data_IF_702780486638
#
_entry.id   IF_702780486638
#
_cell.length_a   1.000
_cell.length_b   1.000
_cell.length_c   1.000
_cell.angle_alpha   90.00
_cell.angle_beta   90.00
_cell.angle_gamma   90.00
#
_symmetry.space_group_name_H-M   'P 1'
#
loop_
_entity.id
_entity.type
_entity.pdbx_description
1 polymer ?
#
# COMPACT_ATOMS: atom_id res chain seq x y z
N UNK A 1 -46.77 18.95 -0.78
CA UNK A 1 -45.52 19.64 -0.89
C UNK A 1 -44.20 18.57 -1.25
N UNK A 2 -43.84 19.40 -2.74
CA UNK A 2 -42.84 17.82 -3.26
C UNK A 2 -41.31 18.33 -2.25
N UNK A 3 -40.90 17.82 -1.27
CA UNK A 3 -39.48 17.92 -0.91
C UNK A 3 -38.63 18.61 -1.81
N UNK A 4 -38.00 19.21 -1.98
CA UNK A 4 -36.73 20.00 -3.09
C UNK A 4 -37.19 20.00 -4.00
N UNK A 5 -38.12 21.14 -4.59
CA UNK A 5 -38.09 21.50 -5.73
C UNK A 5 -36.79 22.57 -5.97
N UNK A 6 -36.72 22.52 -7.61
CA UNK A 6 -35.63 22.87 -8.06
C UNK A 6 -35.63 24.58 -8.16
N UNK A 7 -35.54 25.51 -7.15
CA UNK A 7 -35.22 26.40 -7.11
C UNK A 7 -33.70 27.05 -6.47
N UNK A 8 -33.64 28.22 -6.40
CA UNK A 8 -32.49 29.03 -5.97
C UNK A 8 -31.81 28.20 -5.30
N UNK A 9 -32.01 27.71 -4.07
CA UNK A 9 -31.51 27.27 -2.70
C UNK A 9 -30.83 25.62 -3.23
N UNK A 10 -32.04 25.13 -4.16
CA UNK A 10 -31.12 24.14 -4.66
C UNK A 10 -29.56 24.29 -5.54
N UNK A 11 -29.50 25.44 -6.51
CA UNK A 11 -28.53 25.61 -7.22
C UNK A 11 -27.53 25.94 -6.03
N UNK A 12 -27.66 27.11 -5.00
CA UNK A 12 -26.88 27.20 -3.85
C UNK A 12 -25.95 25.69 -3.36
N UNK A 13 -27.22 24.68 -2.92
CA UNK A 13 -27.17 23.87 -2.22
C UNK A 13 -25.77 23.01 -3.12
N UNK A 14 -26.13 23.02 -4.49
CA UNK A 14 -25.04 22.06 -5.66
C UNK A 14 -23.79 22.42 -5.23
N UNK A 15 -24.03 24.18 -5.93
CA UNK A 15 -22.22 25.04 -5.92
C UNK A 15 -21.91 24.91 -4.18
N UNK A 16 -21.97 25.02 -3.39
CA UNK A 16 -21.68 24.62 -2.22
C UNK A 16 -20.71 23.28 -1.59
N UNK A 17 -21.94 22.00 -2.27
CA UNK A 17 -21.36 20.81 -2.36
C UNK A 17 -20.00 20.76 -3.42
N UNK A 18 -19.75 20.97 -4.70
CA UNK A 18 -18.69 21.05 -5.33
C UNK A 18 -17.64 21.79 -4.61
N UNK A 19 -18.01 22.79 -4.06
CA UNK A 19 -16.39 23.56 -3.61
C UNK A 19 -16.10 22.70 -2.27
N UNK A 20 -16.90 21.91 -1.60
CA UNK A 20 -16.36 20.75 -0.34
C UNK A 20 -15.69 19.55 -1.46
N UNK A 21 -16.40 19.49 -2.02
CA UNK A 21 -15.84 18.42 -3.01
C UNK A 21 -14.08 18.41 -3.11
N UNK A 22 -14.33 19.54 -3.96
CA UNK A 22 -13.35 20.09 -4.67
C UNK A 22 -12.03 20.54 -3.43
N UNK A 23 -12.00 20.91 -2.31
CA UNK A 23 -11.54 21.29 -1.63
C UNK A 23 -11.02 19.99 -0.73
N UNK A 24 -11.93 19.04 -0.27
CA UNK A 24 -11.57 17.24 -0.16
C UNK A 24 -10.87 16.68 -1.12
N UNK A 25 -10.75 16.92 -2.69
CA UNK A 25 -9.80 16.34 -3.50
C UNK A 25 -8.52 17.09 -3.38
N UNK A 26 -8.48 17.87 -2.95
CA UNK A 26 -6.83 19.13 -3.24
C UNK A 26 -6.57 18.32 -1.29
N UNK A 27 -7.13 18.54 -0.75
CA UNK A 27 -6.66 17.65 0.68
C UNK A 27 -6.02 16.41 0.32
N UNK A 28 -6.70 15.68 0.20
CA UNK A 28 -6.36 14.28 -0.28
C UNK A 28 -4.70 14.07 -1.29
N UNK A 29 -5.17 14.94 -2.45
CA UNK A 29 -4.01 15.45 -3.99
C UNK A 29 -3.10 15.94 -2.95
N UNK A 30 -3.03 16.68 -2.11
CA UNK A 30 -1.50 17.34 -0.97
C UNK A 30 -0.88 16.13 -0.31
N UNK A 31 -2.13 15.60 0.74
CA UNK A 31 -1.38 14.65 1.82
C UNK A 31 -0.84 13.37 1.07
N UNK A 32 -1.59 13.07 0.00
CA UNK A 32 -0.87 11.48 -0.89
C UNK A 32 0.79 12.34 -1.80
N UNK A 33 0.65 13.50 -2.11
CA UNK A 33 1.72 14.01 -2.76
C UNK A 33 3.16 13.68 -1.27
N UNK A 34 2.43 13.72 0.00
CA UNK A 34 3.46 14.04 0.93
C UNK A 34 3.82 13.02 1.29
N UNK A 35 3.22 11.83 1.44
CA UNK A 35 3.25 10.61 2.30
C UNK A 35 2.95 9.48 1.20
N UNK A 36 2.40 9.36 0.13
CA UNK A 36 2.13 8.67 -1.07
C UNK A 36 1.20 7.84 -0.55
N UNK A 37 0.80 6.42 -0.78
CA UNK A 37 0.05 5.58 -0.35
C UNK A 37 -0.44 5.27 0.77
N UNK A 38 0.71 5.70 1.61
CA UNK A 38 0.91 5.81 3.11
C UNK A 38 -0.57 6.77 4.01
N UNK A 39 -1.09 7.67 3.12
CA UNK A 39 -2.33 8.22 3.69
C UNK A 39 -3.41 6.93 4.04
N UNK A 40 -3.09 6.21 3.37
CA UNK A 40 -4.20 4.97 3.77
C UNK A 40 -4.32 3.94 5.02
N UNK A 41 -2.81 4.50 5.35
CA UNK A 41 -2.70 4.01 6.93
C UNK A 41 -2.81 4.69 8.22
N UNK A 42 -2.81 5.73 7.91
CA UNK A 42 -3.15 6.90 8.71
C UNK A 42 -4.46 6.44 9.78
N UNK A 43 -4.09 6.54 10.79
CA UNK A 43 -5.49 6.66 11.75
C UNK A 43 -6.58 6.98 11.60
N UNK A 44 -7.00 8.67 11.21
CA UNK A 44 -7.63 9.31 10.57
C UNK A 44 -8.07 9.17 9.45
N UNK A 45 -7.59 8.37 8.67
CA UNK A 45 -7.73 8.30 7.25
C UNK A 45 -9.37 7.95 7.02
N UNK A 46 -9.62 6.52 7.61
CA UNK A 46 -11.15 6.28 7.50
C UNK A 46 -12.20 7.33 7.83
N UNK A 47 -11.76 7.89 9.61
CA UNK A 47 -13.41 9.05 9.25
C UNK A 47 -13.51 10.23 8.47
N UNK A 48 -12.01 10.70 7.93
CA UNK A 48 -12.10 11.47 6.81
C UNK A 48 -12.70 11.14 5.39
N UNK A 49 -12.33 9.65 4.84
CA UNK A 49 -12.76 8.55 3.99
C UNK A 49 -14.55 9.06 4.56
N UNK A 50 -15.13 8.67 4.93
CA UNK A 50 -16.46 8.39 5.33
C UNK A 50 -17.04 9.76 5.07
N UNK A 51 -16.58 11.22 5.64
CA UNK A 51 -17.21 12.01 5.57
C UNK A 51 -17.08 12.87 3.88
N UNK A 52 -15.50 12.19 3.18
CA UNK A 52 -15.71 11.98 1.54
C UNK A 52 -16.60 11.70 1.14
N UNK A 53 -17.08 10.76 1.24
CA UNK A 53 -17.72 9.62 0.61
C UNK A 53 -19.21 10.02 0.84
N UNK A 54 -20.26 10.65 1.81
CA UNK A 54 -21.55 11.26 2.32
C UNK A 54 -21.54 12.87 1.15
N UNK A 55 -20.29 13.23 1.45
CA UNK A 55 -20.46 14.56 0.93
C UNK A 55 -20.65 14.46 -0.74
N UNK A 56 -19.70 13.53 -1.36
CA UNK A 56 -19.64 13.10 -2.82
C UNK A 56 -21.04 11.94 -3.18
N UNK A 57 -21.57 11.71 -2.20
CA UNK A 57 -22.44 10.72 -2.98
C UNK A 57 -23.86 11.87 -3.07
N UNK A 58 -23.76 12.79 -1.51
CA UNK A 58 -24.98 14.46 -1.97
C UNK A 58 -24.79 14.86 -2.89
N UNK A 59 -23.49 15.41 -3.41
CA UNK A 59 -23.16 15.81 -5.08
C UNK A 59 -23.55 15.44 -6.11
N UNK A 60 -23.34 13.95 -6.14
CA UNK A 60 -24.21 13.08 -7.53
C UNK A 60 -25.89 13.21 -7.06
N UNK A 61 -26.12 12.90 -5.84
CA UNK A 61 -27.76 12.96 -5.43
C UNK A 61 -28.43 13.97 -6.39
N UNK A 62 -27.57 15.32 -6.20
CA UNK A 62 -28.14 16.72 -6.75
C UNK A 62 -27.66 16.91 -8.67
N UNK A 63 -26.97 16.23 -8.74
CA UNK A 63 -26.53 16.18 -10.24
C UNK A 63 -27.77 15.17 -10.72
N UNK A 64 -28.06 13.98 -10.29
CA UNK A 64 -28.78 12.92 -10.30
C UNK A 64 -30.12 13.84 -10.71
N UNK A 65 -30.68 14.80 -9.76
CA UNK A 65 -32.18 15.62 -10.08
C UNK A 65 -31.98 15.85 -10.60
N UNK A 66 -30.49 17.32 -11.04
CA UNK A 66 -30.71 18.14 -11.92
C UNK A 66 -30.95 17.64 -13.11
N UNK A 67 -30.03 16.72 -13.82
CA UNK A 67 -30.71 15.54 -14.66
C UNK A 67 -31.90 15.09 -15.16
N UNK A 68 -32.22 14.60 -14.13
CA UNK A 68 -33.80 14.57 -14.00
C UNK A 68 -35.10 15.52 -14.37
N UNK A 69 -34.26 16.78 -14.08
CA UNK A 69 -35.66 18.01 -14.32
C UNK A 69 -35.01 18.83 -15.73
N UNK A 70 -33.97 18.73 -16.25
CA UNK A 70 -33.37 19.10 -17.24
C UNK A 70 -34.04 17.99 -18.68
N UNK A 71 -34.66 16.76 -18.14
CA UNK A 71 -35.15 15.65 -18.95
C UNK A 71 -33.82 15.36 -19.25
N UNK A 72 -32.20 15.22 -18.53
CA UNK A 72 -31.11 14.55 -19.26
C UNK A 72 -31.24 12.67 -19.14
N UNK A 73 -32.33 12.49 -19.86
CA UNK A 73 -32.92 10.83 -19.43
C UNK A 73 -31.74 9.77 -19.88
N UNK A 74 -30.69 9.95 -21.02
CA UNK A 74 -29.51 8.84 -21.12
C UNK A 74 -28.27 8.99 -19.33
N UNK A 75 -28.46 10.31 -19.29
CA UNK A 75 -26.70 10.94 -18.57
C UNK A 75 -27.09 10.97 -17.23
N UNK A 76 -28.75 10.56 -16.78
CA UNK A 76 -29.75 10.20 -15.71
C UNK A 76 -29.15 8.95 -15.11
N UNK A 77 -29.65 7.96 -16.33
CA UNK A 77 -29.68 6.61 -16.32
C UNK A 77 -28.34 6.35 -15.58
N UNK A 78 -27.22 6.46 -17.40
CA UNK A 78 -25.69 6.41 -16.82
C UNK A 78 -25.19 6.76 -15.20
N UNK A 79 -25.67 7.89 -15.01
CA UNK A 79 -25.29 8.60 -13.90
C UNK A 79 -25.46 7.84 -12.49
N UNK A 80 -26.91 6.99 -12.51
CA UNK A 80 -27.47 6.10 -11.78
C UNK A 80 -26.72 5.41 -11.53
N UNK A 81 -26.35 4.12 -12.22
CA UNK A 81 -25.15 3.39 -12.67
C UNK A 81 -23.68 3.60 -12.08
N UNK A 82 -23.68 4.63 -12.36
CA UNK A 82 -21.93 4.71 -11.75
C UNK A 82 -22.31 5.20 -10.26
N UNK A 83 -23.27 5.67 -9.76
CA UNK A 83 -23.48 5.87 -8.28
C UNK A 83 -23.51 4.75 -7.51
N UNK A 84 -24.30 3.85 -8.08
CA UNK A 84 -24.77 2.23 -7.25
C UNK A 84 -22.89 1.46 -7.50
N UNK A 85 -22.46 1.65 -7.90
CA UNK A 85 -21.22 0.66 -8.53
C UNK A 85 -20.05 1.33 -7.46
N UNK A 86 -20.25 3.07 -7.15
CA UNK A 86 -18.91 2.97 -6.82
C UNK A 86 -19.47 2.96 -5.49
N UNK A 87 -20.56 3.61 -4.78
CA UNK A 87 -21.21 3.32 -3.96
C UNK A 87 -20.77 1.66 -3.16
N UNK A 88 -21.21 1.07 -3.96
CA UNK A 88 -20.41 -0.74 -3.49
C UNK A 88 -19.10 -0.82 -3.07
N UNK A 89 -17.89 0.32 -4.31
CA UNK A 89 -16.49 0.33 -3.92
C UNK A 89 -15.92 0.84 -3.26
N UNK A 90 -17.03 1.73 -2.57
CA UNK A 90 -16.73 2.69 -1.07
C UNK A 90 -17.08 1.60 0.00
N UNK A 91 -18.25 0.60 -0.32
CA UNK A 91 -18.08 -0.47 1.00
C UNK A 91 -16.74 -1.63 0.88
N UNK A 92 -16.43 -1.71 -0.28
CA UNK A 92 -15.40 -2.11 -0.65
C UNK A 92 -14.21 -2.25 0.04
N UNK A 93 -13.85 -0.59 -0.11
CA UNK A 93 -12.29 0.06 0.47
C UNK A 93 -12.21 0.47 1.86
N UNK A 94 -13.66 0.58 2.46
CA UNK A 94 -14.03 0.47 3.64
C UNK A 94 -13.95 -0.60 4.90
N UNK A 95 -14.57 -1.71 4.35
CA UNK A 95 -13.77 -2.90 4.83
C UNK A 95 -12.88 -3.99 4.23
N UNK A 96 -12.08 -3.00 3.22
CA UNK A 96 -10.68 -3.53 3.15
C UNK A 96 -10.30 -2.30 4.58
N UNK A 97 -9.83 -1.34 4.61
CA UNK A 97 -9.05 -0.96 5.48
C UNK A 97 -9.59 -0.95 7.03
N UNK A 98 -10.73 -1.11 6.79
CA UNK A 98 -11.21 -1.35 8.46
C UNK A 98 -11.02 -2.93 9.36
N UNK A 99 -11.04 -3.64 8.34
CA UNK A 99 -11.39 -5.09 9.07
C UNK A 99 -10.40 -6.22 8.02
N UNK A 100 -9.84 -5.68 6.55
CA UNK A 100 -8.95 -6.23 6.08
C UNK A 100 -9.70 -7.55 5.64
N UNK A 101 -10.91 -7.59 5.14
CA UNK A 101 -11.44 -8.36 4.18
C UNK A 101 -12.02 -7.95 2.84
N UNK A 102 -12.82 -8.83 2.15
CA UNK A 102 -12.74 -8.45 0.88
C UNK A 102 -11.40 -8.07 -0.43
N UNK A 103 -10.65 -8.20 -0.09
CA UNK A 103 -9.43 -8.24 -0.54
C UNK A 103 -9.44 -8.51 -2.48
N UNK A 104 -10.02 -9.31 -2.53
CA UNK A 104 -10.08 -10.28 -3.61
C UNK A 104 -11.31 -9.36 -4.46
N UNK A 105 -12.26 -9.28 -3.64
CA UNK A 105 -13.20 -8.44 -4.67
C UNK A 105 -12.89 -7.36 -4.97
N UNK A 106 -11.57 -6.76 -4.73
CA UNK A 106 -11.23 -4.83 -4.99
C UNK A 106 -10.97 -4.88 -7.21
N UNK A 107 -10.17 -6.32 -7.31
CA UNK A 107 -9.63 -6.45 -8.49
C UNK A 107 -10.70 -6.54 -9.09
N UNK A 108 -12.06 -6.86 -8.90
CA UNK A 108 -13.24 -7.21 -9.73
C UNK A 108 -14.36 -5.46 -9.29
N UNK A 109 -14.27 -5.04 -8.58
CA UNK A 109 -15.13 -4.05 -8.52
C UNK A 109 -14.70 -2.49 -9.05
N UNK A 110 -13.23 -2.53 -8.96
CA UNK A 110 -12.52 -1.29 -9.21
C UNK A 110 -12.70 -0.91 -10.90
N UNK A 111 -12.37 -1.92 -11.75
CA UNK A 111 -12.59 -2.19 -13.08
C UNK A 111 -14.34 -1.68 -13.40
N UNK A 112 -14.86 -2.24 -12.51
CA UNK A 112 -15.94 -1.48 -13.02
C UNK A 112 -16.95 -0.17 -12.82
N UNK A 113 -16.83 0.36 -11.81
CA UNK A 113 -16.46 1.43 -11.68
C UNK A 113 -15.85 2.59 -12.75
N UNK A 114 -14.37 1.66 -12.98
CA UNK A 114 -14.04 2.89 -14.10
C UNK A 114 -14.85 2.53 -15.32
N UNK A 115 -15.18 1.46 -16.24
CA UNK A 115 -16.39 1.05 -17.18
C UNK A 115 -16.92 1.92 -17.01
N UNK A 116 -18.01 2.34 -15.81
CA UNK A 116 -18.57 2.85 -15.96
C UNK A 116 -18.97 4.78 -15.93
N UNK A 117 -17.47 4.79 -14.97
CA UNK A 117 -18.09 6.46 -15.51
C UNK A 117 -17.63 7.34 -16.20
N UNK A 118 -16.71 6.21 -17.00
CA UNK A 118 -16.29 6.40 -18.66
C UNK A 118 -17.76 6.43 -19.52
N UNK A 119 -18.87 5.54 -19.36
CA UNK A 119 -20.15 5.39 -20.17
C UNK A 119 -20.93 6.70 -19.53
N UNK A 120 -20.82 6.75 -18.28
CA UNK A 120 -21.74 8.50 -18.06
C UNK A 120 -20.36 9.72 -18.40
N UNK A 121 -19.30 9.46 -18.72
CA UNK A 121 -18.79 10.83 -19.35
C UNK A 121 -18.71 10.75 -20.75
N UNK A 122 -19.20 10.17 -21.39
CA UNK A 122 -19.50 9.87 -23.00
C UNK A 122 -20.90 10.13 -23.27
N UNK A 123 -22.02 10.35 -21.98
CA UNK A 123 -22.99 10.70 -21.98
C UNK A 123 -23.34 12.57 -21.42
N UNK A 124 -22.07 12.83 -20.77
CA UNK A 124 -21.82 14.04 -20.65
C UNK A 124 -21.42 15.29 -22.08
N UNK A 125 -20.75 14.01 -22.69
CA UNK A 125 -19.75 15.00 -23.88
C UNK A 125 -21.49 14.79 -25.07
N UNK A 126 -22.18 13.57 -25.52
CA UNK A 126 -22.55 13.43 -26.87
C UNK A 126 -24.27 13.19 -26.36
N UNK A 127 -24.51 13.28 -25.34
CA UNK A 127 -26.24 13.48 -25.14
C UNK A 127 -26.75 14.82 -25.14
N UNK A 128 -27.64 15.26 -24.90
CA UNK A 128 -28.05 16.47 -24.35
C UNK A 128 -27.76 17.09 -23.52
N UNK A 129 -27.16 16.93 -22.67
CA UNK A 129 -26.27 17.22 -21.61
C UNK A 129 -25.09 17.95 -22.17
N UNK A 130 -24.28 17.24 -23.23
CA UNK A 130 -23.60 18.00 -23.53
C UNK A 130 -23.29 19.57 -24.60
N UNK A 131 -24.83 19.90 -24.86
CA UNK A 131 -25.16 21.17 -24.88
C UNK A 131 -24.79 22.39 -24.08
N UNK A 132 -24.62 21.85 -22.80
CA UNK A 132 -24.02 22.60 -21.36
C UNK A 132 -22.59 22.74 -21.77
N UNK A 133 -22.09 23.87 -21.77
CA UNK A 133 -20.68 23.82 -21.95
C UNK A 133 -19.72 23.44 -20.07
N UNK A 134 -20.46 24.01 -19.90
CA UNK A 134 -19.63 23.30 -18.45
C UNK A 134 -19.59 21.69 -18.01
N UNK A 135 -21.33 21.02 -18.70
CA UNK A 135 -21.41 19.44 -18.88
C UNK A 135 -19.96 18.89 -19.64
N UNK A 136 -20.07 19.61 -20.49
CA UNK A 136 -18.87 19.00 -21.69
C UNK A 136 -17.62 18.95 -20.97
N UNK A 137 -17.18 19.64 -20.32
CA UNK A 137 -16.04 19.86 -20.01
C UNK A 137 -15.72 18.98 -18.71
N UNK A 138 -16.83 18.94 -17.98
CA UNK A 138 -17.01 17.70 -17.06
C UNK A 138 -16.48 16.39 -17.56
N UNK A 139 -17.71 16.17 -18.67
CA UNK A 139 -17.15 14.97 -19.76
C UNK A 139 -16.36 14.78 -20.26
N UNK A 140 -15.62 15.81 -20.87
CA UNK A 140 -14.03 15.76 -21.04
C UNK A 140 -12.84 14.85 -20.51
N UNK A 141 -13.25 15.73 -19.16
CA UNK A 141 -12.33 15.93 -18.23
C UNK A 141 -12.17 14.43 -17.50
N UNK A 142 -13.76 13.59 -16.94
CA UNK A 142 -13.80 12.50 -16.23
C UNK A 142 -13.13 11.11 -17.31
N UNK A 143 -13.61 11.91 -19.16
CA UNK A 143 -12.89 11.03 -20.32
C UNK A 143 -11.52 10.74 -19.82
N UNK A 144 -11.12 11.45 -19.87
CA UNK A 144 -9.50 11.78 -20.15
C UNK A 144 -8.79 10.76 -19.03
N UNK A 145 -9.04 11.94 -17.44
CA UNK A 145 -8.47 11.32 -16.30
C UNK A 145 -9.36 9.44 -16.30
N UNK A 146 -10.45 9.24 -16.25
CA UNK A 146 -10.79 7.79 -16.38
C UNK A 146 -10.52 6.92 -17.50
N UNK A 147 -9.76 7.45 -18.65
CA UNK A 147 -8.85 6.51 -19.30
C UNK A 147 -7.48 6.43 -18.72
N UNK A 148 -6.94 7.32 -18.23
CA UNK A 148 -5.80 7.26 -17.89
C UNK A 148 -5.52 6.05 -16.52
N UNK A 149 -6.77 6.17 -15.82
CA UNK A 149 -6.82 5.47 -14.95
C UNK A 149 -6.94 4.34 -14.94
N UNK A 150 -7.92 3.67 -16.25
CA UNK A 150 -8.59 2.05 -16.75
C UNK A 150 -7.08 1.50 -17.56
N UNK A 151 -6.21 2.32 -17.92
CA UNK A 151 -5.35 1.79 -18.87
C UNK A 151 -4.29 1.90 -17.83
N UNK A 152 -3.96 2.62 -16.94
CA UNK A 152 -2.87 2.41 -15.89
C UNK A 152 -3.12 1.62 -14.57
N UNK A 153 -4.28 0.82 -14.62
CA UNK A 153 -4.95 -0.14 -13.94
C UNK A 153 -4.65 -1.43 -14.50
N UNK A 154 -5.11 -1.63 -15.66
CA UNK A 154 -4.99 -2.49 -16.78
C UNK A 154 -3.57 -2.96 -17.03
N UNK A 155 -2.51 -1.80 -17.28
CA UNK A 155 -1.08 -2.78 -17.43
C UNK A 155 -0.52 -2.63 -15.96
N UNK A 156 -0.70 -1.91 -14.83
CA UNK A 156 -0.50 -2.60 -13.32
C UNK A 156 -1.04 -4.32 -13.46
N UNK A 157 -1.72 -4.80 -13.09
CA UNK A 157 -2.36 -5.78 -13.05
C UNK A 157 -1.65 -6.84 -14.07
N UNK A 158 -1.14 -6.58 -14.92
CA UNK A 158 -0.61 -7.31 -16.31
C UNK A 158 1.39 -7.12 -16.56
N UNK A 159 1.76 -6.31 -15.76
CA UNK A 159 2.81 -5.97 -15.63
C UNK A 159 3.78 -6.66 -14.44
N UNK A 160 4.77 -7.50 -14.36
CA UNK A 160 5.64 -7.90 -13.67
C UNK A 160 7.19 -7.04 -13.54
N UNK A 161 6.91 -5.86 -14.65
CA UNK A 161 8.55 -4.97 -14.88
C UNK A 161 7.80 -3.85 -13.82
N UNK A 162 9.19 -3.83 -12.79
CA UNK A 162 9.44 -3.10 -11.50
C UNK A 162 8.98 -1.45 -11.86
N UNK A 163 10.09 -1.13 -13.06
CA UNK A 163 9.84 0.24 -13.77
C UNK A 163 8.62 0.10 -14.05
N UNK A 164 7.85 -0.10 -14.64
CA UNK A 164 6.09 0.30 -14.71
C UNK A 164 5.30 0.44 -13.89
N UNK A 165 5.61 -0.38 -13.09
CA UNK A 165 4.90 -0.56 -11.60
C UNK A 165 5.06 1.08 -10.43
N UNK A 166 6.40 1.29 -10.60
CA UNK A 166 7.22 2.78 -10.10
C UNK A 166 6.25 3.52 -10.97
N UNK A 167 6.81 3.52 -12.30
CA UNK A 167 6.04 4.65 -13.06
C UNK A 167 4.27 4.97 -13.17
N UNK A 168 3.43 3.99 -13.21
CA UNK A 168 2.27 3.61 -12.97
C UNK A 168 1.46 4.56 -11.64
N UNK A 169 2.47 4.20 -10.59
CA UNK A 169 2.37 4.90 -9.06
C UNK A 169 2.15 6.39 -9.18
N UNK A 170 3.60 6.66 -9.72
CA UNK A 170 3.62 8.62 -9.84
C UNK A 170 2.30 8.83 -11.37
N UNK A 171 2.27 7.93 -11.86
CA UNK A 171 0.56 8.37 -12.47
C UNK A 171 -0.54 8.94 -11.72
N UNK A 172 -0.93 7.54 -10.88
CA UNK A 172 -1.69 7.58 -9.85
C UNK A 172 -1.74 8.78 -9.12
N UNK A 173 -0.43 9.37 -8.99
CA UNK A 173 -0.59 9.97 -7.65
C UNK A 173 -0.75 11.83 -8.77
N UNK A 174 0.15 12.06 -9.86
CA UNK A 174 -0.39 13.55 -10.64
C UNK A 174 -1.77 13.00 -10.80
N UNK A 175 -2.47 12.10 -11.50
CA UNK A 175 -4.11 11.78 -11.51
C UNK A 175 -4.95 11.82 -10.53
N UNK A 176 -4.64 11.72 -9.48
CA UNK A 176 -5.68 12.04 -8.02
C UNK A 176 -5.80 13.97 -7.69
N UNK A 177 -4.47 14.35 -8.21
CA UNK A 177 -4.30 15.68 -8.18
C UNK A 177 -5.04 16.71 -8.82
N UNK A 178 -5.17 16.01 -10.54
CA UNK A 178 -6.02 16.10 -11.42
C UNK A 178 -7.78 16.15 -11.03
N UNK A 179 -7.52 14.86 -10.46
CA UNK A 179 -9.33 14.57 -10.18
C UNK A 179 -9.78 16.13 -9.19
N UNK A 180 -9.05 16.46 -7.62
CA UNK A 180 -9.20 17.47 -7.04
C UNK A 180 -10.27 18.82 -7.96
N UNK A 181 -9.54 18.75 -9.17
CA UNK A 181 -10.77 19.75 -10.33
C UNK A 181 -11.30 19.31 -11.06
N UNK A 182 -11.77 18.50 -10.75
CA UNK A 182 -13.40 17.72 -11.24
C UNK A 182 -14.23 18.48 -10.99
N UNK A 183 -14.68 19.00 -9.83
CA UNK A 183 -15.58 19.35 -8.85
C UNK A 183 -16.17 20.38 -9.94
N UNK A 184 -14.95 21.48 -10.25
CA UNK A 184 -14.94 22.77 -10.87
C UNK A 184 -16.17 23.04 -11.92
N UNK A 185 -15.90 22.28 -12.94
CA UNK A 185 -17.17 22.29 -14.29
C UNK A 185 -18.16 21.99 -13.55
N UNK A 186 -18.56 20.82 -13.25
CA UNK A 186 -19.84 21.17 -12.06
C UNK A 186 -20.67 22.44 -11.45
N UNK A 187 -19.68 22.89 -10.52
CA UNK A 187 -20.02 23.56 -9.59
C UNK A 187 -19.89 25.03 -10.89
N UNK A 188 -19.41 25.27 -11.94
CA UNK A 188 -19.55 26.66 -12.56
C UNK A 188 -21.20 26.10 -13.44
N UNK A 189 -21.33 24.97 -13.93
CA UNK A 189 -22.83 24.76 -14.49
C UNK A 189 -23.94 25.16 -13.38
N UNK A 190 -23.52 24.98 -12.09
CA UNK A 190 -24.35 25.41 -10.77
C UNK A 190 -24.76 27.00 -10.72
N UNK A 191 -23.40 27.66 -10.97
CA UNK A 191 -23.32 29.12 -10.96
C UNK A 191 -24.13 29.56 -11.69
N UNK A 192 -24.09 28.71 -13.03
CA UNK A 192 -24.51 29.32 -14.83
C UNK A 192 -25.65 29.29 -14.72
N UNK A 193 -26.25 28.50 -13.77
CA UNK A 193 -27.76 28.17 -14.03
C UNK A 193 -28.53 29.09 -12.75
N UNK A 194 -27.81 29.15 -11.83
CA UNK A 194 -28.26 30.20 -10.80
C UNK A 194 -28.76 31.57 -11.03
N UNK A 195 -27.49 32.29 -12.00
CA UNK A 195 -27.64 33.40 -12.69
C UNK A 195 -28.65 33.37 -13.68
N UNK A 196 -29.45 32.59 -14.37
CA UNK A 196 -30.67 32.65 -15.15
C UNK A 196 -31.97 32.76 -14.48
N UNK A 197 -32.13 32.37 -13.27
CA UNK A 197 -33.14 32.38 -12.27
C UNK A 197 -33.49 33.48 -12.59
N UNK A 198 -34.54 33.78 -12.62
CA UNK A 198 -35.81 35.03 -12.17
C UNK A 198 -36.14 34.57 -10.68
N UNK A 199 -35.30 35.00 -9.46
CA UNK A 199 -35.90 35.26 -7.92
C UNK A 199 -36.82 34.50 -7.62
N UNK A 200 -37.34 33.18 -7.51
CA UNK A 200 -38.05 32.32 -6.88
C UNK A 200 -37.39 31.38 -5.75
N UNK A 201 -37.23 32.34 -4.76
CA UNK A 201 -36.64 31.57 -3.49
C UNK A 201 -37.58 30.30 -2.68
N UNK A 202 -36.61 29.61 -2.42
CA UNK A 202 -37.86 28.44 -1.99
C UNK A 202 -38.34 28.36 -0.30
N UNK A 203 -38.82 27.67 0.27
CA UNK A 203 -39.27 27.69 1.20
C UNK A 203 -38.42 28.23 1.77
N UNK A 204 -38.67 29.20 3.04
CA UNK A 204 -37.69 29.60 4.06
C UNK A 204 -37.30 29.02 4.97
N UNK A 205 -38.01 27.53 5.33
CA UNK A 205 -37.76 26.44 6.20
C UNK A 205 -37.04 26.01 5.49
N UNK A 206 -36.93 25.07 4.27
CA UNK A 206 -36.11 24.21 3.57
C UNK A 206 -34.71 24.95 3.15
N UNK A 207 -34.99 26.22 3.45
CA UNK A 207 -33.69 26.79 2.71
C UNK A 207 -32.89 27.06 4.04
N UNK A 208 -33.04 27.06 5.52
CA UNK A 208 -32.77 27.19 6.67
C UNK A 208 -31.96 25.87 6.84
N UNK A 209 -32.50 24.86 6.80
CA UNK A 209 -32.81 23.14 6.95
C UNK A 209 -31.02 23.30 5.97
N UNK A 210 -31.43 23.51 4.28
CA UNK A 210 -30.47 22.85 3.67
C UNK A 210 -28.62 23.75 4.04
N UNK A 211 -28.98 25.52 4.77
CA UNK A 211 -27.94 25.83 5.56
C UNK A 211 -27.47 25.30 6.46
N UNK A 212 -28.12 24.62 7.84
CA UNK A 212 -27.74 24.12 8.34
C UNK A 212 -27.10 22.67 8.46
N UNK A 213 -27.38 21.95 7.64
CA UNK A 213 -26.69 21.01 7.08
C UNK A 213 -25.80 21.23 6.45
N UNK A 214 -25.54 22.41 5.06
CA UNK A 214 -24.35 22.59 4.90
C UNK A 214 -22.99 23.36 5.57
N UNK A 215 -23.44 23.69 6.95
CA UNK A 215 -22.71 24.54 7.96
C UNK A 215 -22.18 23.37 8.54
N UNK A 216 -22.74 22.16 9.11
CA UNK A 216 -22.48 20.67 9.72
C UNK A 216 -21.74 19.99 8.78
N UNK A 217 -21.81 19.80 7.41
CA UNK A 217 -21.22 19.25 6.72
C UNK A 217 -19.40 20.21 6.47
N UNK A 218 -19.24 21.34 6.18
CA UNK A 218 -18.41 22.14 6.08
C UNK A 218 -17.28 22.22 7.30
N UNK A 219 -18.21 22.12 8.80
CA UNK A 219 -17.45 21.52 9.68
C UNK A 219 -16.85 20.61 9.74
N UNK A 220 -17.68 19.65 9.34
CA UNK A 220 -16.95 17.88 9.32
C UNK A 220 -15.95 17.71 8.02
N UNK A 221 -16.19 18.86 7.30
CA UNK A 221 -14.52 18.48 6.53
C UNK A 221 -13.66 19.53 6.95
N UNK A 222 -14.09 20.08 7.08
CA UNK A 222 -12.60 21.39 8.02
C UNK A 222 -12.05 20.59 9.25
N UNK A 223 -12.43 20.27 9.66
CA UNK A 223 -12.07 19.52 10.92
C UNK A 223 -11.99 18.61 10.52
N UNK A 224 -12.11 17.17 10.21
CA UNK A 224 -11.83 16.22 9.50
C UNK A 224 -10.14 15.83 8.37
N UNK A 225 -10.20 17.18 7.67
CA UNK A 225 -9.54 17.61 6.57
C UNK A 225 -7.75 17.82 7.28
N UNK A 226 -8.29 18.71 8.47
CA UNK A 226 -7.49 19.79 8.81
C UNK A 226 -6.79 18.59 10.02
N UNK A 227 -7.03 17.42 10.63
CA UNK A 227 -6.66 16.46 11.11
C UNK A 227 -5.65 15.56 10.57
N UNK A 228 -6.51 15.03 9.41
CA UNK A 228 -5.82 14.31 8.70
C UNK A 228 -4.63 14.73 7.65
N UNK A 229 -4.04 16.22 7.68
CA UNK A 229 -2.95 17.21 7.29
C UNK A 229 -2.12 17.18 8.36
N UNK A 230 -2.40 17.52 9.36
CA UNK A 230 -2.00 17.04 10.98
C UNK A 230 -1.26 16.33 11.44
N UNK A 231 -1.83 14.70 10.66
CA UNK A 231 -1.52 13.78 11.29
C UNK A 231 -0.30 13.45 9.91
N UNK A 232 -0.21 13.73 8.75
CA UNK A 232 0.26 13.19 7.34
C UNK A 232 2.10 13.89 7.98
N UNK A 233 2.00 15.27 8.79
CA UNK A 233 2.94 15.87 8.56
C UNK A 233 3.59 15.51 10.35
N UNK A 234 2.87 15.66 11.27
CA UNK A 234 3.88 13.68 12.60
C UNK A 234 3.93 12.99 11.34
N UNK A 235 3.39 11.67 10.82
CA UNK A 235 3.77 10.96 10.43
C UNK A 235 5.24 11.13 9.10
N UNK A 236 5.17 12.47 8.49
CA UNK A 236 6.75 12.84 7.48
C UNK A 236 7.53 12.84 9.10
N UNK A 237 7.32 13.86 9.70
CA UNK A 237 8.54 13.92 10.58
C UNK A 237 9.20 12.76 11.41
N UNK A 238 8.12 11.86 11.93
CA UNK A 238 8.52 10.70 12.30
C UNK A 238 9.03 9.87 11.59
N UNK A 239 8.99 9.97 10.20
CA UNK A 239 9.61 9.39 9.06
C UNK A 239 11.12 9.76 8.69
N UNK A 240 11.29 11.45 8.94
CA UNK A 240 12.53 11.48 8.92
C UNK A 240 12.98 11.44 9.85
N UNK A 241 12.89 11.47 11.03
CA UNK A 241 13.40 10.94 12.33
C UNK A 241 13.67 9.78 12.67
N UNK A 242 13.22 8.85 11.91
CA UNK A 242 13.34 7.38 11.75
C UNK A 242 14.55 7.03 10.67
N UNK A 243 14.72 8.08 9.48
CA UNK A 243 15.95 7.92 8.60
C UNK A 243 16.84 8.33 9.13
N UNK A 244 16.83 9.19 9.55
CA UNK A 244 18.64 9.76 10.92
C UNK A 244 19.01 8.67 11.33
N UNK A 245 17.62 7.98 11.74
CA UNK A 245 18.45 7.15 12.98
C UNK A 245 19.03 5.91 12.21
N UNK A 246 18.22 5.26 11.50
CA UNK A 246 19.05 4.78 10.42
C UNK A 246 19.84 4.52 9.35
N UNK A 247 20.15 5.99 9.12
CA UNK A 247 21.43 6.53 8.56
C UNK A 247 22.74 5.87 9.51
N UNK A 248 22.79 6.20 11.10
CA UNK A 248 23.23 6.18 11.78
C UNK A 248 23.74 4.18 12.26
N UNK A 249 22.85 4.06 12.41
CA UNK A 249 22.97 2.16 12.39
C UNK A 249 22.99 1.40 11.37
N UNK A 250 23.18 2.35 9.94
CA UNK A 250 23.63 1.65 8.60
C UNK A 250 25.30 2.08 8.22
N UNK A 251 25.83 3.29 9.46
CA UNK A 251 27.67 3.17 9.15
C UNK A 251 28.75 2.16 9.24
N UNK A 252 28.09 1.13 9.63
CA UNK A 252 29.09 0.29 9.83
C UNK A 252 28.75 -1.02 8.18
N UNK A 253 27.80 -0.73 8.01
CA UNK A 253 27.25 -1.75 6.65
C UNK A 253 27.56 -0.87 5.35
N UNK A 254 28.59 -1.46 4.74
CA UNK A 254 28.76 -0.56 3.24
C UNK A 254 27.50 -0.64 2.20
N UNK A 255 27.28 0.45 1.59
CA UNK A 255 26.51 1.24 0.70
C UNK A 255 26.48 0.32 -0.74
N UNK A 256 25.51 -0.02 -0.95
CA UNK A 256 25.67 -0.88 -2.57
C UNK A 256 24.45 -0.79 -3.64
N UNK A 257 24.71 -0.97 -4.27
CA UNK A 257 23.57 -1.14 -5.26
C UNK A 257 23.79 -2.24 -6.51
N UNK A 258 22.49 -3.36 -6.66
CA UNK A 258 22.85 -4.23 -7.66
C UNK A 258 21.82 -3.74 -8.40
N UNK A 259 22.24 -3.84 -9.65
CA UNK A 259 21.29 -3.50 -11.39
C UNK A 259 21.49 -5.01 -11.90
N UNK A 260 19.77 -5.15 -11.76
CA UNK A 260 19.49 -6.62 -12.16
C UNK A 260 19.50 -6.49 -13.43
N UNK A 261 19.42 -8.08 -14.19
CA UNK A 261 19.34 -7.89 -15.49
C UNK A 261 18.27 -7.33 -16.33
N UNK A 262 17.09 -6.52 -16.09
CA UNK A 262 16.24 -5.74 -16.47
C UNK A 262 16.39 -4.13 -16.06
N UNK A 263 17.30 -4.14 -15.46
CA UNK A 263 18.03 -2.75 -15.30
C UNK A 263 17.42 -2.28 -13.74
N UNK A 264 16.28 -2.68 -12.88
CA UNK A 264 15.70 -2.62 -11.62
C UNK A 264 17.34 -2.65 -10.94
N UNK A 265 17.41 -1.81 -9.74
CA UNK A 265 18.29 -1.46 -9.04
C UNK A 265 17.70 -1.95 -7.53
N UNK A 266 18.10 -2.22 -7.01
CA UNK A 266 18.17 -2.52 -5.15
C UNK A 266 19.41 -2.32 -4.49
N UNK A 267 18.83 -1.79 -3.65
CA UNK A 267 19.80 -0.63 -3.20
C UNK A 267 20.01 -1.79 -1.60
N UNK A 268 21.32 -1.66 -0.83
CA UNK A 268 21.33 -2.69 -0.09
C UNK A 268 22.39 -2.32 0.68
N UNK A 269 22.73 -3.15 1.58
CA UNK A 269 23.92 -2.58 3.10
C UNK A 269 24.37 -3.58 3.01
N UNK A 270 25.73 -4.14 2.88
CA UNK A 270 26.59 -5.24 3.06
C UNK A 270 27.97 -4.86 4.49
N UNK A 271 27.49 -5.82 5.52
CA UNK A 271 28.33 -5.84 6.91
C UNK A 271 29.93 -6.89 6.50
N UNK A 272 30.60 -6.59 6.68
CA UNK A 272 31.88 -7.42 6.39
C UNK A 272 31.81 -8.08 7.78
N UNK A 273 32.98 -9.57 7.97
CA UNK A 273 32.99 -10.27 8.80
C UNK A 273 34.23 -8.83 9.83
N UNK A 274 34.47 -8.95 11.35
CA UNK A 274 35.40 -8.38 11.39
C UNK A 274 36.83 -9.11 11.57
N UNK A 275 37.42 -7.79 11.06
CA UNK A 275 39.07 -8.25 10.82
C UNK A 275 39.04 -9.00 9.36
N UNK A 276 38.13 -8.86 8.69
CA UNK A 276 37.92 -9.38 7.25
C UNK A 276 39.22 -10.34 6.54
N UNK A 277 39.44 -11.15 6.38
CA UNK A 277 40.52 -11.56 5.32
C UNK A 277 40.27 -12.22 4.42
N UNK A 278 40.76 -11.57 2.96
CA UNK A 278 40.16 -12.01 1.90
C UNK A 278 40.40 -13.33 1.08
N UNK A 279 41.13 -14.14 1.70
CA UNK A 279 41.54 -15.28 1.80
C UNK A 279 40.50 -16.58 2.91
N UNK A 280 39.78 -15.98 3.87
CA UNK A 280 39.25 -16.89 4.21
C UNK A 280 37.80 -17.15 3.37
N UNK A 281 36.77 -18.41 3.77
CA UNK A 281 35.56 -18.01 3.20
C UNK A 281 34.68 -18.10 4.82
N UNK A 282 33.99 -16.79 4.54
CA UNK A 282 32.80 -16.78 5.68
C UNK A 282 31.48 -17.25 5.48
N UNK A 283 30.56 -17.31 6.07
CA UNK A 283 28.84 -17.45 6.02
C UNK A 283 28.21 -16.02 5.43
N UNK A 284 27.16 -15.91 4.87
CA UNK A 284 26.68 -15.10 4.14
C UNK A 284 25.29 -15.25 5.04
N UNK A 285 24.98 -14.22 5.28
CA UNK A 285 23.38 -13.72 6.28
C UNK A 285 22.51 -13.14 5.40
N UNK A 286 21.43 -13.46 4.67
CA UNK A 286 21.02 -12.71 4.37
C UNK A 286 19.04 -12.12 4.89
N UNK A 287 19.34 -10.97 5.23
CA UNK A 287 18.40 -10.33 6.07
C UNK A 287 17.02 -9.42 5.34
N UNK A 288 16.17 -10.10 5.69
CA UNK A 288 15.03 -9.42 5.35
C UNK A 288 13.56 -8.30 5.64
N UNK A 289 13.93 -7.36 5.64
CA UNK A 289 13.04 -5.98 6.55
C UNK A 289 11.82 -6.47 6.13
N UNK A 290 11.14 -6.06 7.65
CA UNK A 290 10.16 -6.09 7.68
C UNK A 290 9.50 -4.64 6.60
N UNK A 291 7.48 -4.48 6.93
CA UNK A 291 7.45 -4.00 5.86
C UNK A 291 7.99 -2.13 6.04
N UNK A 292 7.89 -2.05 7.28
CA UNK A 292 8.60 -0.21 7.57
C UNK A 292 9.58 -0.22 6.73
N UNK A 293 10.72 -1.19 6.38
CA UNK A 293 12.21 -0.84 5.84
C UNK A 293 11.67 -0.35 4.34
N UNK A 294 10.34 -0.74 3.43
CA UNK A 294 10.61 0.05 2.17
C UNK A 294 11.26 1.49 2.03
N UNK A 295 11.90 1.32 0.81
CA UNK A 295 11.98 2.39 0.50
C UNK A 295 13.02 2.57 -0.74
N UNK A 296 13.98 3.82 -1.21
CA UNK A 296 15.42 3.49 -2.01
C UNK A 296 16.28 4.46 -1.31
N UNK A 297 16.30 4.68 0.24
CA UNK A 297 17.18 5.57 0.48
C UNK A 297 18.56 5.10 1.42
N UNK A 298 18.26 3.57 0.82
CA UNK A 298 19.68 2.90 1.38
C UNK A 298 19.84 2.95 2.75
N UNK A 299 18.89 2.97 4.00
CA UNK A 299 19.12 3.29 5.10
C UNK A 299 18.01 2.59 6.06
N UNK A 300 17.07 3.07 5.99
CA UNK A 300 15.81 2.69 6.46
C UNK A 300 15.85 0.57 6.73
N UNK A 301 16.12 0.17 6.23
CA UNK A 301 16.09 -1.73 5.92
C UNK A 301 17.01 -2.02 6.91
N UNK A 302 18.00 -1.15 7.66
CA UNK A 302 18.72 -1.76 8.67
C UNK A 302 17.58 -1.38 10.10
N UNK A 303 16.97 0.02 10.07
CA UNK A 303 16.22 0.02 11.31
C UNK A 303 15.53 -0.80 11.32
N UNK A 304 14.77 -1.39 10.16
CA UNK A 304 13.67 -2.38 10.27
C UNK A 304 14.18 -3.64 10.15
N UNK A 305 15.18 -3.97 10.52
CA UNK A 305 16.02 -5.15 10.49
C UNK A 305 16.56 -5.46 11.70
N UNK A 306 15.89 -5.85 12.89
CA UNK A 306 16.45 -5.93 14.56
C UNK A 306 17.57 -7.11 14.11
N UNK A 307 17.66 -8.14 13.83
CA UNK A 307 18.82 -9.00 13.13
C UNK A 307 19.65 -8.35 13.24
N UNK A 308 19.74 -7.89 11.96
CA UNK A 308 20.87 -6.93 11.39
C UNK A 308 21.46 -6.23 12.63
N UNK A 309 20.86 -5.72 13.10
CA UNK A 309 21.16 -4.90 14.32
C UNK A 309 21.76 -5.70 15.37
N UNK A 310 21.29 -6.84 15.80
CA UNK A 310 20.99 -7.57 16.48
C UNK A 310 22.97 -8.49 16.00
N UNK A 311 23.00 -8.32 15.40
CA UNK A 311 24.37 -9.32 14.08
C UNK A 311 25.43 -7.96 13.92
N UNK A 312 25.29 -6.78 13.69
CA UNK A 312 26.33 -5.92 14.08
C UNK A 312 26.62 -5.28 14.96
N UNK A 313 26.26 -6.01 16.40
CA UNK A 313 26.96 -5.95 17.40
C UNK A 313 28.68 -6.12 17.74
N UNK A 314 29.45 -6.02 18.36
CA UNK A 314 30.60 -6.35 17.92
C UNK A 314 30.72 -7.66 18.56
N UNK A 315 30.25 -7.83 19.87
CA UNK A 315 30.24 -9.07 20.36
C UNK A 315 29.99 -10.37 19.01
N UNK A 316 28.23 -10.38 18.76
CA UNK A 316 27.99 -11.39 17.40
C UNK A 316 28.93 -11.06 16.41
N UNK A 317 29.71 -10.13 15.57
CA UNK A 317 30.29 -9.98 14.93
C UNK A 317 31.48 -10.86 14.90
N UNK A 318 32.48 -11.01 16.38
CA UNK A 318 33.39 -11.48 16.90
C UNK A 318 33.19 -13.28 16.41
N UNK A 319 31.87 -13.71 17.44
CA UNK A 319 31.13 -14.70 17.98
C UNK A 319 31.07 -15.66 16.50
N UNK A 320 30.22 -15.13 15.29
CA UNK A 320 30.01 -15.44 14.34
C UNK A 320 30.13 -14.26 13.39
N UNK A 321 31.73 -14.46 12.90
CA UNK A 321 31.79 -13.76 11.69
C UNK A 321 31.44 -14.62 10.26
N UNK A 322 30.52 -13.36 9.63
CA UNK A 322 29.77 -13.55 8.60
C UNK A 322 29.83 -12.25 7.56
N UNK A 323 29.29 -12.19 6.69
CA UNK A 323 29.17 -11.31 5.68
C UNK A 323 27.27 -11.23 6.15
N UNK A 324 26.94 -9.88 6.18
CA UNK A 324 25.52 -9.86 6.50
C UNK A 324 24.75 -8.58 5.59
N UNK A 325 24.01 -9.03 4.87
CA UNK A 325 23.10 -8.41 3.63
C UNK A 325 22.20 -8.29 3.74
N UNK A 326 22.10 -6.90 3.67
CA UNK A 326 20.30 -6.28 3.89
C UNK A 326 19.97 -5.76 2.22
N UNK A 327 19.06 -6.20 1.84
CA UNK A 327 18.41 -5.52 0.77
C UNK A 327 17.66 -4.38 1.20
N UNK A 328 16.95 -3.70 0.35
CA UNK A 328 16.30 -2.56 0.63
C UNK A 328 14.70 -2.79 -0.43
N UNK A 329 14.16 -3.44 0.03
CA UNK A 329 13.04 -3.71 -0.94
C UNK A 329 12.10 -2.49 -1.28
N UNK A 330 11.88 -2.08 -2.69
CA UNK A 330 11.34 -0.96 -3.46
C UNK A 330 9.77 -0.55 -2.57
N UNK A 331 9.68 0.33 -2.77
CA UNK A 331 7.67 0.93 -2.10
C UNK A 331 6.97 0.28 -3.35
N UNK A 332 6.14 -0.77 -2.56
CA UNK A 332 4.93 -1.70 -3.54
C UNK A 332 5.20 -3.17 -4.05
N UNK A 333 6.48 -3.19 -3.64
CA UNK A 333 6.99 -5.11 -3.88
C UNK A 333 7.32 -5.61 -2.53
N UNK A 334 7.80 -6.62 -3.04
CA UNK A 334 7.69 -7.92 -1.41
C UNK A 334 8.97 -8.36 -1.67
N UNK A 335 9.38 -9.32 -0.58
CA UNK A 335 10.41 -10.45 -0.93
C UNK A 335 10.01 -11.34 -1.57
N UNK A 336 8.64 -11.29 -1.69
CA UNK A 336 7.83 -13.20 -2.24
C UNK A 336 6.70 -13.53 -1.10
N UNK A 337 6.30 -14.52 -1.46
CA UNK A 337 5.57 -15.70 -0.68
C UNK A 337 3.99 -14.46 -0.35
N UNK A 338 3.94 -13.27 -0.53
CA UNK A 338 2.85 -12.82 -0.45
C UNK A 338 1.79 -12.99 -1.43
N UNK A 339 0.83 -13.43 -1.46
CA UNK A 339 -0.51 -13.46 -2.55
C UNK A 339 -0.59 -12.35 -3.46
N UNK A 340 -1.04 -12.38 -4.84
CA UNK A 340 -1.03 -11.27 -5.49
C UNK A 340 -0.14 -9.80 -5.61
N UNK A 341 0.84 -9.96 -4.87
CA UNK A 341 1.68 -9.00 -4.63
C UNK A 341 3.10 -9.21 -5.61
N UNK A 342 3.73 -7.98 -6.11
CA UNK A 342 4.90 -8.10 -7.02
C UNK A 342 5.78 -8.65 -6.06
N UNK A 343 7.16 -9.01 -6.43
CA UNK A 343 8.10 -9.93 -5.35
C UNK A 343 9.18 -9.15 -6.47
N UNK A 344 10.33 -9.38 -5.36
CA UNK A 344 12.42 -8.69 -6.02
C UNK A 344 13.23 -9.82 -5.32
N UNK A 345 12.61 -10.79 -5.47
CA UNK A 345 13.16 -12.36 -5.16
C UNK A 345 14.80 -12.89 -5.95
N UNK A 346 14.20 -12.36 -7.32
CA UNK A 346 15.26 -12.74 -8.33
C UNK A 346 16.31 -11.67 -7.83
N UNK A 347 16.07 -10.14 -7.74
CA UNK A 347 17.11 -9.34 -7.67
C UNK A 347 17.69 -9.67 -6.54
N UNK A 348 17.12 -10.31 -5.80
CA UNK A 348 17.81 -10.08 -4.22
C UNK A 348 18.89 -11.97 -4.32
N UNK A 349 18.50 -12.59 -5.05
CA UNK A 349 19.30 -13.73 -5.93
C UNK A 349 20.31 -13.08 -6.58
N UNK A 350 20.41 -12.60 -7.86
CA UNK A 350 21.15 -11.99 -8.53
C UNK A 350 21.92 -10.96 -7.91
N UNK A 351 21.99 -10.16 -7.08
CA UNK A 351 22.59 -9.55 -6.24
C UNK A 351 24.01 -10.74 -5.43
N UNK A 352 23.27 -11.30 -4.44
CA UNK A 352 24.15 -12.47 -4.05
C UNK A 352 24.99 -13.45 -4.37
N UNK A 353 24.97 -13.67 -5.85
CA UNK A 353 25.23 -13.92 -7.14
C UNK A 353 26.28 -13.50 -7.47
N UNK A 354 26.34 -11.80 -7.48
CA UNK A 354 27.41 -10.87 -7.56
C UNK A 354 28.44 -10.70 -6.35
N UNK A 355 27.92 -10.44 -5.53
CA UNK A 355 28.52 -10.95 -4.06
C UNK A 355 29.60 -11.90 -3.83
N UNK A 356 29.43 -13.00 -4.52
CA UNK A 356 30.12 -14.45 -4.58
C UNK A 356 31.26 -14.64 -5.55
N UNK A 357 30.96 -13.77 -6.68
CA UNK A 357 31.85 -13.54 -7.21
C UNK A 357 33.38 -12.47 -7.04
N UNK A 358 32.61 -11.59 -5.86
CA UNK A 358 33.86 -10.71 -5.62
C UNK A 358 34.35 -11.36 -4.40
N UNK A 359 33.96 -11.95 -3.17
CA UNK A 359 34.20 -11.98 -1.75
C UNK A 359 34.09 -14.20 -2.00
N UNK A 360 34.90 -14.26 -1.16
CA UNK A 360 35.26 -15.85 -0.87
C UNK A 360 34.03 -15.80 0.57
N UNK A 361 32.41 -15.93 -0.09
CA UNK A 361 31.62 -16.57 0.65
C UNK A 361 31.64 -17.94 0.60
N UNK A 362 31.41 -18.79 1.84
CA UNK A 362 31.27 -19.85 1.85
C UNK A 362 29.94 -20.00 1.66
N UNK A 363 29.52 -20.70 0.16
CA UNK A 363 28.64 -21.25 -0.71
C UNK A 363 27.93 -22.51 0.67
N UNK A 364 28.21 -23.29 1.29
CA UNK A 364 27.49 -23.99 2.12
C UNK A 364 26.76 -23.71 3.66
N UNK A 365 26.94 -22.10 3.63
CA UNK A 365 26.91 -21.49 4.55
C UNK A 365 26.03 -20.09 4.46
N UNK A 366 25.08 -20.04 3.72
CA UNK A 366 24.45 -19.48 3.32
C UNK A 366 22.70 -18.84 4.21
N UNK A 367 22.44 -18.10 4.63
CA UNK A 367 21.71 -18.31 5.83
C UNK A 367 20.18 -16.94 5.25
N UNK A 368 19.02 -16.79 5.67
CA UNK A 368 18.10 -15.82 5.29
C UNK A 368 17.01 -16.61 6.68
N UNK A 369 16.89 -14.57 7.02
CA UNK A 369 16.32 -14.54 8.34
C UNK A 369 15.26 -13.19 8.41
N UNK A 370 13.91 -13.08 8.42
CA UNK A 370 13.53 -12.29 8.13
C UNK A 370 11.70 -11.93 9.27
N UNK A 371 11.60 -10.82 9.04
CA UNK A 371 10.82 -10.35 9.73
C UNK A 371 9.48 -10.19 9.34
N UNK A 372 8.24 -10.62 9.88
CA UNK A 372 7.00 -10.03 8.64
C UNK A 372 6.64 -10.79 7.50
N UNK A 373 6.58 -9.27 6.68
CA UNK A 373 7.08 -9.32 5.16
C UNK A 373 8.48 -10.22 5.03
N UNK A 374 9.35 -9.91 5.56
CA UNK A 374 10.83 -10.71 5.67
C UNK A 374 10.17 -12.53 5.98
N UNK A 375 9.79 -12.63 6.99
CA UNK A 375 9.06 -13.90 6.91
C UNK A 375 8.69 -14.58 6.21
N UNK A 376 7.59 -13.79 5.17
CA UNK A 376 7.17 -14.42 4.15
C UNK A 376 7.88 -14.80 3.16
N UNK A 377 9.16 -13.63 2.91
CA UNK A 377 10.31 -13.64 2.19
C UNK A 377 11.04 -14.81 2.53
N UNK A 378 11.14 -15.15 3.59
CA UNK A 378 12.49 -16.19 4.32
C UNK A 378 11.78 -17.73 3.51
N UNK A 379 10.22 -17.46 4.07
CA UNK A 379 9.63 -18.96 3.21
C UNK A 379 9.42 -19.48 1.79
N UNK A 380 9.60 -17.71 1.14
CA UNK A 380 9.68 -17.96 -0.42
C UNK A 380 10.95 -18.29 -0.86
N UNK A 381 12.13 -17.79 -0.15
CA UNK A 381 13.35 -17.87 -0.34
C UNK A 381 13.99 -19.36 -0.47
N UNK A 382 13.66 -20.27 0.93
CA UNK A 382 13.99 -21.80 0.63
C UNK A 382 13.33 -22.55 -0.03
N UNK A 383 11.87 -22.04 -0.27
CA UNK A 383 10.61 -22.56 -1.11
C UNK A 383 11.55 -22.58 -2.83
N UNK A 384 11.93 -21.79 -2.98
CA UNK A 384 11.93 -21.24 -4.60
C UNK A 384 13.79 -21.65 -4.97
N UNK A 385 14.59 -21.59 -3.74
CA UNK A 385 15.96 -22.48 -3.75
C UNK A 385 16.52 -23.11 -2.64
N UNK A 386 15.76 -23.68 -2.21
CA UNK A 386 15.92 -24.85 -1.19
C UNK A 386 17.63 -25.48 -0.81
N UNK A 387 18.52 -25.59 -2.59
CA UNK A 387 19.41 -25.78 -2.46
C UNK A 387 20.81 -24.84 -1.79
N UNK A 388 20.01 -23.75 -1.76
CA UNK A 388 20.80 -22.53 -1.98
C UNK A 388 20.66 -21.99 0.15
N UNK A 389 20.15 -22.46 0.87
CA UNK A 389 19.98 -21.80 1.67
C UNK A 389 20.44 -22.90 3.36
N UNK A 390 21.57 -22.90 4.20
CA UNK A 390 21.60 -24.17 4.87
C UNK A 390 21.12 -23.46 5.91
N UNK A 391 20.06 -22.94 6.46
CA UNK A 391 19.26 -22.64 7.98
C UNK A 391 18.30 -21.36 7.36
N UNK A 392 17.11 -21.51 7.57
CA UNK A 392 16.08 -20.12 7.74
C UNK A 392 15.65 -19.95 9.25
N UNK A 393 15.23 -18.81 9.02
CA UNK A 393 14.60 -18.35 10.07
C UNK A 393 13.26 -17.17 9.66
N UNK A 394 12.42 -17.75 9.35
CA UNK A 394 11.20 -16.82 9.44
C UNK A 394 10.37 -16.84 10.68
N UNK A 395 10.14 -15.47 10.86
CA UNK A 395 9.44 -14.93 12.20
C UNK A 395 8.06 -13.85 11.10
N UNK A 396 6.91 -14.50 12.06
CA UNK A 396 5.54 -13.51 11.83
C UNK A 396 5.47 -13.77 10.01
N UNK A 397 5.58 -14.65 9.35
CA UNK A 397 5.26 -14.64 7.82
C UNK A 397 4.23 -16.03 7.74
N UNK A 398 3.85 -15.88 6.62
CA UNK A 398 3.37 -17.02 6.13
C UNK A 398 4.13 -18.11 4.88
N UNK A 399 3.98 -18.69 4.45
CA UNK A 399 4.64 -19.50 3.11
C UNK A 399 3.39 -20.36 2.21
N UNK A 400 3.95 -20.98 1.21
CA UNK A 400 3.02 -21.82 0.44
C UNK A 400 3.10 -23.54 1.11
N UNK A 401 1.92 -23.56 1.48
CA UNK A 401 2.02 -25.30 2.01
C UNK A 401 2.34 -26.20 1.06
N UNK A 402 1.87 -26.04 0.14
CA UNK A 402 2.12 -27.13 -1.37
C UNK A 402 3.67 -26.99 -1.64
N UNK A 403 3.99 -26.60 -1.31
CA UNK A 403 5.84 -26.25 -1.63
C UNK A 403 6.67 -27.04 -0.20
N UNK A 404 5.70 -27.33 0.82
CA UNK A 404 6.45 -28.16 2.22
C UNK A 404 7.63 -29.21 1.86
N UNK A 405 7.29 -30.03 0.75
CA UNK A 405 7.98 -30.72 0.35
C UNK A 405 9.25 -30.55 -0.45
N UNK A 406 9.53 -29.41 -0.64
CA UNK A 406 11.02 -28.75 -1.57
C UNK A 406 11.90 -28.59 -0.29
N UNK A 407 11.37 -28.53 0.90
CA UNK A 407 12.28 -27.62 2.10
C UNK A 407 12.33 -28.69 3.49
N UNK A 408 12.20 -30.08 3.16
CA UNK A 408 12.08 -30.67 4.69
C UNK A 408 13.20 -31.01 4.89
N UNK A 409 14.21 -31.07 4.16
CA UNK A 409 15.71 -31.02 4.25
C UNK A 409 16.44 -29.60 4.98
N UNK A 410 15.80 -28.44 4.83
CA UNK A 410 16.45 -27.36 5.15
C UNK A 410 15.84 -27.15 6.20
N UNK A 411 17.01 -26.99 7.46
CA UNK A 411 17.20 -26.21 8.63
C UNK A 411 16.37 -25.08 8.93
N UNK A 412 15.20 -25.80 9.42
CA UNK A 412 14.24 -24.18 10.00
C UNK A 412 14.11 -24.21 11.26
N UNK A 413 13.58 -22.33 11.87
CA UNK A 413 13.14 -22.35 13.30
C UNK A 413 12.66 -21.45 13.12
N UNK A 414 10.69 -21.54 13.02
CA UNK A 414 9.98 -20.40 12.80
C UNK A 414 9.21 -19.87 13.91
N UNK A 415 8.89 -18.65 14.20
CA UNK A 415 8.85 -18.21 15.17
C UNK A 415 7.23 -17.57 15.18
N UNK A 416 6.28 -16.95 15.71
CA UNK A 416 5.13 -16.29 15.74
C UNK A 416 4.69 -16.07 17.27
N UNK A 417 3.43 -14.70 17.20
CA UNK A 417 2.77 -14.71 17.91
C UNK A 417 1.12 -15.31 17.89
N UNK A 418 0.80 -15.77 19.40
CA UNK A 418 -0.19 -16.34 19.45
C UNK A 418 -1.51 -15.56 18.79
N UNK A 419 -1.42 -14.34 19.20
CA UNK A 419 -2.63 -13.06 18.73
C UNK A 419 -2.04 -12.03 18.08
N UNK A 420 -1.19 -12.44 16.90
CA UNK A 420 -0.74 -11.79 15.68
C UNK A 420 -2.42 -11.04 15.22
N UNK A 421 -2.38 -9.69 15.16
CA UNK A 421 -3.72 -9.66 14.55
C UNK A 421 -2.88 -9.27 12.59
N UNK A 422 -1.67 -8.84 13.06
CA UNK A 422 -1.02 -8.34 11.10
C UNK A 422 -0.83 -9.15 10.31
N UNK A 423 -0.52 -10.62 10.76
CA UNK A 423 -0.16 -11.82 10.08
C UNK A 423 -1.02 -12.76 11.12
N UNK A 424 -1.89 -13.56 9.96
CA UNK A 424 -2.25 -14.55 11.09
C UNK A 424 -1.25 -15.44 11.73
N UNK A 425 -1.49 -16.01 12.92
CA UNK A 425 -0.43 -16.76 13.31
C UNK A 425 -1.03 -18.30 12.84
N UNK A 426 -1.86 -19.00 12.37
CA UNK A 426 -2.21 -20.00 11.12
C UNK A 426 -1.60 -20.38 10.24
N UNK A 427 -0.70 -19.23 9.37
CA UNK A 427 -0.08 -19.34 8.40
C UNK A 427 1.21 -19.83 8.78
N UNK A 428 1.91 -19.62 9.77
CA UNK A 428 3.11 -20.48 9.95
C UNK A 428 2.59 -21.64 10.67
N UNK A 429 1.68 -21.99 11.26
CA UNK A 429 0.95 -23.71 11.82
C UNK A 429 0.73 -24.13 10.41
N UNK A 430 0.26 -23.74 9.78
CA UNK A 430 -0.44 -24.16 8.26
C UNK A 430 1.05 -25.24 7.79
N UNK A 431 2.41 -24.04 7.54
CA UNK A 431 3.51 -24.45 7.21
C UNK A 431 4.25 -25.80 7.83
N UNK A 432 4.21 -25.68 9.19
CA UNK A 432 5.01 -26.25 10.08
C UNK A 432 4.67 -27.95 10.17
N UNK A 433 3.11 -27.77 10.12
CA UNK A 433 2.12 -29.15 9.52
C UNK A 433 2.96 -29.77 8.70
N UNK A 434 2.50 -28.54 7.64
CA UNK A 434 2.97 -29.45 6.13
C UNK A 434 4.00 -29.85 6.10
N UNK A 435 5.17 -29.27 6.52
CA UNK A 435 6.51 -29.80 6.32
C UNK A 435 6.54 -30.68 7.26
N UNK A 436 6.27 -31.14 8.78
CA UNK A 436 6.41 -32.40 9.39
C UNK A 436 5.34 -33.02 8.36
N UNK A 437 3.97 -33.28 7.84
CA UNK A 437 3.49 -34.12 7.28
C UNK A 437 4.44 -34.85 5.88
N UNK A 438 5.23 -33.82 5.54
CA UNK A 438 6.07 -34.25 4.52
C UNK A 438 7.43 -35.33 4.66
N UNK A 439 7.24 -34.68 6.21
CA UNK A 439 8.31 -35.71 6.94
C UNK A 439 9.45 -35.19 7.24
N UNK A 440 9.47 -33.67 7.11
CA UNK A 440 10.64 -32.75 7.38
C UNK A 440 10.67 -32.50 8.99
N UNK A 441 11.75 -31.70 9.92
CA UNK A 441 11.43 -31.58 11.03
C UNK A 441 11.96 -30.02 11.95
N UNK A 442 10.88 -28.97 11.52
CA UNK A 442 11.25 -28.02 11.68
C UNK A 442 10.94 -27.65 12.52
N UNK A 443 11.63 -26.70 13.54
CA UNK A 443 11.70 -26.47 14.47
C UNK A 443 10.59 -24.95 14.65
N UNK A 444 9.77 -24.84 15.83
CA UNK A 444 8.64 -23.56 15.84
C UNK A 444 8.54 -23.76 17.55
N UNK A 445 8.55 -22.39 17.60
CA UNK A 445 8.57 -21.15 18.52
C UNK A 445 7.23 -20.29 18.61
N UNK A 446 6.33 -20.78 18.99
CA UNK A 446 4.73 -19.88 19.65
C UNK A 446 4.93 -19.10 20.54
N UNK A 447 4.78 -18.23 20.76
CA UNK A 447 4.65 -17.25 22.09
C UNK A 447 3.49 -16.77 22.48
N UNK A 448 2.52 -17.81 23.57
CA UNK A 448 1.46 -17.51 24.23
C UNK A 448 1.31 -16.30 24.55
N UNK A 449 -0.18 -15.46 24.25
CA UNK A 449 -0.40 -14.22 24.51
C UNK A 449 0.22 -13.43 23.62
N UNK A 450 1.20 -13.59 22.77
CA UNK A 450 1.80 -12.81 21.79
C UNK A 450 1.07 -11.82 21.07
N UNK A 451 1.31 -10.51 20.35
CA UNK A 451 1.07 -9.87 19.65
C UNK A 451 1.88 -10.24 18.27
N UNK A 452 2.32 -8.99 16.83
CA UNK A 452 2.93 -9.48 15.81
C UNK A 452 4.29 -8.76 16.29
N UNK A 453 4.71 -8.27 17.39
CA UNK A 453 5.63 -7.37 18.11
C UNK A 453 6.84 -8.21 18.67
N UNK A 454 7.26 -9.31 18.27
CA UNK A 454 7.90 -10.63 19.12
C UNK A 454 9.07 -10.82 19.06
N UNK A 455 9.84 -9.24 18.33
CA UNK A 455 11.42 -9.46 18.31
C UNK A 455 12.49 -9.50 19.32
N UNK A 456 11.86 -9.00 20.35
CA UNK A 456 12.19 -8.81 21.87
C UNK A 456 12.81 -10.26 22.24
N UNK A 457 11.44 -11.38 22.37
CA UNK A 457 11.64 -12.75 22.64
C UNK A 457 11.97 -13.42 21.72
N UNK A 458 12.15 -13.55 20.70
CA UNK A 458 12.75 -14.20 19.60
C UNK A 458 14.75 -13.47 19.86
N UNK A 459 14.62 -12.33 20.05
CA UNK A 459 16.09 -12.08 20.38
C UNK A 459 16.56 -12.63 21.67
N UNK A 460 16.09 -12.85 22.53
CA UNK A 460 15.71 -13.87 23.84
C UNK A 460 15.48 -15.44 24.34
N UNK A 461 15.57 -15.70 23.05
CA UNK A 461 15.90 -17.08 22.69
C UNK A 461 17.18 -17.90 23.22
N UNK A 462 17.38 -18.34 23.48
CA UNK A 462 18.62 -19.29 24.03
C UNK A 462 18.96 -19.79 23.03
N UNK A 463 20.44 -19.65 22.75
CA UNK A 463 20.87 -20.88 21.41
C UNK A 463 20.74 -20.28 20.14
N UNK A 464 19.71 -19.15 20.05
CA UNK A 464 19.54 -18.89 18.90
C UNK A 464 20.51 -18.83 17.51
N UNK A 465 21.75 -18.31 18.07
CA UNK A 465 23.19 -18.04 16.70
C UNK A 465 23.37 -19.16 16.90
N UNK A 466 23.75 -19.94 17.97
CA UNK A 466 24.55 -20.85 18.24
C UNK A 466 23.91 -22.10 16.81
N UNK A 467 22.40 -22.16 17.13
CA UNK A 467 21.75 -23.03 16.57
C UNK A 467 22.36 -22.77 14.84
N UNK A 468 21.55 -21.21 14.90
CA UNK A 468 21.84 -20.96 13.44
C UNK A 468 23.27 -20.83 12.50
N UNK A 469 24.48 -20.74 13.11
CA UNK A 469 25.52 -20.71 12.32
C UNK A 469 25.85 -21.77 12.29
N UNK A 470 25.67 -23.07 13.32
CA UNK A 470 26.01 -24.23 13.11
C UNK A 470 25.47 -24.83 12.08
N UNK A 471 24.69 -24.32 11.36
CA UNK A 471 23.86 -25.18 10.40
C UNK A 471 24.41 -24.70 8.94
N UNK A 472 24.80 -26.33 8.06
CA UNK A 472 25.75 -25.85 6.60
C UNK A 472 25.02 -27.36 5.73
N UNK A 473 24.83 -26.86 4.73
CA UNK A 473 24.56 -27.68 3.08
C UNK A 473 25.64 -28.65 3.59
N UNK A 474 25.42 -30.20 3.39
CA UNK A 474 26.15 -31.21 3.03
C UNK A 474 26.22 -31.38 1.90
#
# INVERSE_FOLDING_TARGET
MRPFSINRDFYFFGTLLFVLCAAMGLVLGVVHFKIGERVFYLPTFSVWFVVMVIVNILGLFVLLKYYQHKRYSITFKLGLVYVILLVCHFIVIYTMSSARLLEGLFRYAYPLVLISVLLYSISLIFSNAGRRPWLKTAGLFIFVLGSIQLLSYIWNVNTENVHVIIALQKVRSWNLLAESLLPIPFLLNFLSEKRKLEMKNGSPILSNVLKGFLLIAGIAVTTTSFVLINNSYRFSDNLNNRLERAKVLAQPFEARTHVGSQGVKIPYRLLKPVDYDPNKAYPLVIGLHHGGGHGTDNALQIESSPYAQMLSKNENRRNYPAFIFVPQCPPGFTWGGIPNQPDVATLVFEAVDELEKEFRIDEKRRYVIGLSMGGYGSWHFISVRPKMFAAAIPICGGGNPDLAQSIIDVPIWAFHGEKDRSVPVSLSRDMIKAIRDAGGNPQYTEFSSAGHDIWNQVNSTEGLLDWFFEQKLE
#
